data_IF_352747259810
#
_entry.id   IF_352747259810
#
_cell.length_a   1.000
_cell.length_b   1.000
_cell.length_c   1.000
_cell.angle_alpha   90.00
_cell.angle_beta   90.00
_cell.angle_gamma   90.00
#
_symmetry.space_group_name_H-M   'P 1'
#
loop_
_entity.id
_entity.type
_entity.pdbx_description
1 polymer ?
#
# COMPACT_ATOMS: atom_id res chain seq x y z
N UNK A 1 3.39 -1.61 -6.17
CA UNK A 1 2.27 -1.28 -5.06
C UNK A 1 2.49 -0.33 -4.06
N UNK A 2 1.97 0.79 -3.75
CA UNK A 2 1.89 1.65 -2.68
C UNK A 2 0.11 1.61 -2.19
N UNK A 3 0.22 1.25 -0.81
CA UNK A 3 -0.83 0.78 -0.11
C UNK A 3 -0.94 2.11 0.69
N UNK A 4 -1.91 2.73 0.36
CA UNK A 4 -2.21 4.08 1.85
C UNK A 4 -3.03 3.74 2.95
N UNK A 5 -2.70 4.60 3.83
CA UNK A 5 -3.23 4.30 5.16
C UNK A 5 -4.60 4.13 5.72
N UNK A 6 -5.16 5.21 4.71
CA UNK A 6 -6.84 5.60 4.79
C UNK A 6 -6.74 6.41 6.56
N UNK A 7 -7.39 6.97 6.91
CA UNK A 7 -7.73 7.72 7.71
C UNK A 7 -8.69 6.93 8.92
N UNK A 8 -9.14 5.45 9.24
CA UNK A 8 -8.96 4.63 10.26
C UNK A 8 -7.94 4.23 10.88
N UNK A 9 -7.86 5.22 12.03
CA UNK A 9 -6.43 4.68 13.08
C UNK A 9 -5.94 5.64 13.64
N UNK A 10 -5.05 5.73 14.91
CA UNK A 10 -4.24 6.75 15.20
C UNK A 10 -3.70 7.48 14.85
N UNK A 11 -3.69 8.40 14.48
CA UNK A 11 -3.40 10.09 13.59
C UNK A 11 -2.04 9.53 13.63
N UNK A 12 -0.68 9.26 12.75
CA UNK A 12 0.68 9.34 12.72
C UNK A 12 0.89 9.89 11.57
N UNK A 13 0.64 11.68 11.07
CA UNK A 13 0.31 11.98 10.04
C UNK A 13 1.83 11.50 9.07
N UNK A 14 1.71 10.42 7.82
CA UNK A 14 2.42 10.96 7.17
C UNK A 14 2.91 12.25 6.14
N UNK A 15 3.48 13.13 6.85
CA UNK A 15 3.44 14.42 6.56
C UNK A 15 3.33 14.58 4.71
N UNK A 16 3.68 13.76 4.26
CA UNK A 16 4.03 13.63 2.50
C UNK A 16 3.41 13.17 1.92
N UNK A 17 2.31 11.79 2.49
CA UNK A 17 2.21 11.04 1.82
C UNK A 17 1.92 10.94 0.46
N UNK A 18 0.70 12.00 -0.11
CA UNK A 18 0.13 12.44 -1.31
C UNK A 18 1.65 12.87 -2.19
N UNK A 19 2.43 13.44 -1.67
CA UNK A 19 4.10 13.49 -2.40
C UNK A 19 4.73 12.36 -3.13
N UNK A 20 4.65 11.55 -2.17
CA UNK A 20 5.18 9.82 -2.49
C UNK A 20 4.95 9.26 -3.38
N UNK A 21 3.46 9.20 -2.98
CA UNK A 21 2.47 8.76 -3.49
C UNK A 21 2.41 9.42 -5.63
N UNK A 22 2.42 10.48 -5.46
CA UNK A 22 2.73 11.06 -6.76
C UNK A 22 3.94 10.89 -7.26
N UNK A 23 5.08 10.63 -6.29
CA UNK A 23 6.63 10.10 -6.83
C UNK A 23 6.88 8.66 -7.10
N UNK A 24 5.48 7.66 -6.28
CA UNK A 24 5.65 5.89 -6.87
C UNK A 24 5.16 6.40 -7.82
N UNK A 25 3.96 6.79 -8.23
CA UNK A 25 2.93 6.83 -9.60
C UNK A 25 4.17 7.03 -10.67
N UNK A 26 5.02 8.07 -10.68
CA UNK A 26 5.49 8.59 -11.60
C UNK A 26 6.52 7.82 -12.16
N UNK A 27 7.15 6.69 -11.46
CA UNK A 27 7.95 5.36 -11.35
C UNK A 27 7.51 3.84 -11.52
N UNK A 28 6.22 3.81 -11.67
CA UNK A 28 5.12 2.90 -12.07
C UNK A 28 4.28 1.93 -10.97
N UNK A 29 4.17 2.27 -10.22
CA UNK A 29 3.57 2.26 -9.23
C UNK A 29 2.05 1.95 -9.10
N UNK A 30 1.52 1.29 -8.97
CA UNK A 30 0.10 1.37 -8.54
C UNK A 30 -0.33 1.66 -7.22
N UNK A 31 -1.02 3.10 -7.00
CA UNK A 31 -1.44 3.51 -5.78
C UNK A 31 -2.94 2.53 -5.00
N UNK A 32 -2.79 2.50 -4.10
CA UNK A 32 -4.11 1.51 -3.23
C UNK A 32 -4.68 2.29 -2.43
N UNK A 33 -5.81 2.53 -2.26
CA UNK A 33 -6.59 2.95 -1.19
C UNK A 33 -7.36 1.75 -0.50
N UNK A 34 -7.15 1.46 0.21
CA UNK A 34 -8.27 0.16 0.61
C UNK A 34 -9.42 0.53 1.24
N UNK A 35 -9.67 1.80 2.07
CA UNK A 35 -11.30 2.13 2.61
C UNK A 35 -11.83 2.64 1.04
N UNK A 36 -11.28 2.88 0.19
CA UNK A 36 -11.81 2.78 -1.41
C UNK A 36 -12.52 1.76 -2.27
N UNK A 37 -11.71 0.65 -1.76
CA UNK A 37 -12.05 -0.70 -1.96
C UNK A 37 -13.09 -1.74 -1.45
N UNK A 38 -13.35 -2.81 -2.52
CA UNK A 38 -14.09 -3.92 -1.46
C UNK A 38 -12.68 -5.05 -1.39
N UNK A 39 -12.64 -5.93 -0.01
CA UNK A 39 -11.78 -6.88 0.04
C UNK A 39 -11.83 -7.66 -1.63
N UNK A 40 -12.81 -7.79 -2.05
CA UNK A 40 -12.21 -8.50 -3.61
C UNK A 40 -11.25 -7.81 -4.52
N UNK A 41 -11.93 -6.51 -4.62
CA UNK A 41 -10.85 -5.22 -5.50
C UNK A 41 -9.42 -5.54 -5.03
N UNK A 42 -9.43 -5.10 -3.25
CA UNK A 42 -8.02 -4.92 -3.39
C UNK A 42 -7.15 -6.36 -3.37
N UNK A 43 -7.87 -7.65 -3.47
CA UNK A 43 -6.81 -8.66 -3.47
C UNK A 43 -6.63 -8.47 -5.23
N UNK A 44 -8.00 -8.56 -6.10
CA UNK A 44 -7.52 -8.65 -7.24
C UNK A 44 -6.23 -7.16 -8.02
N UNK A 45 -6.49 -6.57 -7.25
CA UNK A 45 -4.89 -5.03 -7.62
C UNK A 45 -3.85 -5.79 -6.71
N UNK A 46 -4.34 -6.15 -5.99
CA UNK A 46 -2.99 -6.59 -4.76
C UNK A 46 -1.93 -8.18 -5.23
N UNK A 47 -2.72 -8.66 -6.02
CA UNK A 47 -2.12 -10.38 -6.31
C UNK A 47 -0.85 -10.01 -7.33
N UNK A 48 -0.35 -10.87 -6.47
CA UNK A 48 1.25 -10.77 -7.71
C UNK A 48 2.24 -9.72 -7.37
N UNK A 49 1.95 -8.67 -7.18
CA UNK A 49 2.36 -7.19 -6.69
C UNK A 49 3.92 -7.89 -6.30
N UNK A 50 5.08 -7.53 -7.07
CA UNK A 50 6.70 -7.38 -6.76
C UNK A 50 7.16 -6.68 -5.68
N UNK A 51 6.55 -5.33 -5.52
CA UNK A 51 7.38 -4.84 -4.77
C UNK A 51 5.85 -3.78 -3.79
N UNK A 52 5.54 -4.12 -2.52
CA UNK A 52 4.43 -3.74 -1.77
C UNK A 52 5.42 -2.29 -1.04
N UNK A 53 4.82 -0.87 -1.06
CA UNK A 53 5.06 0.01 -0.44
C UNK A 53 3.73 0.48 0.55
N UNK A 54 4.27 0.43 1.75
CA UNK A 54 3.33 1.18 2.60
C UNK A 54 4.04 2.02 3.99
N UNK A 55 2.45 2.31 4.63
CA UNK A 55 3.19 3.34 6.27
C UNK A 55 2.78 2.47 7.01
N UNK A 56 4.00 2.55 7.94
CA UNK A 56 3.49 1.50 9.70
C UNK A 56 2.35 1.67 9.42
N UNK A 57 1.92 -0.02 9.81
CA UNK A 57 0.94 -0.32 10.82
C UNK A 57 -0.14 -1.70 10.55
N UNK A 58 -1.37 -2.33 10.96
CA UNK A 58 -1.65 -3.40 10.97
C UNK A 58 -2.31 -3.64 9.49
N UNK A 59 -2.29 -2.49 9.02
CA UNK A 59 -2.64 -2.62 7.56
C UNK A 59 -2.23 -3.29 6.36
N UNK A 60 -0.77 -2.94 6.60
CA UNK A 60 -0.12 -4.06 5.90
C UNK A 60 0.10 -5.18 5.93
N UNK A 61 -0.67 -6.14 6.43
CA UNK A 61 -1.29 -7.44 7.13
C UNK A 61 -1.90 -7.70 5.81
N UNK A 62 -2.69 -6.93 5.00
CA UNK A 62 -3.38 -7.71 3.91
C UNK A 62 -2.22 -7.91 2.63
N UNK A 63 -1.57 -7.24 2.29
CA UNK A 63 -0.52 -7.20 1.63
C UNK A 63 0.73 -8.64 1.68
N UNK A 64 0.75 -9.39 2.77
CA UNK A 64 1.35 -10.55 3.20
C UNK A 64 0.58 -11.78 2.08
N UNK A 65 -0.07 -11.77 2.22
CA UNK A 65 -0.89 -12.53 1.84
C UNK A 65 -0.93 -12.74 -0.01
N UNK A 66 -0.83 -11.26 -0.46
CA UNK A 66 -1.05 -10.81 -2.14
C UNK A 66 0.33 -10.38 -2.70
N UNK A 67 1.47 -10.74 -2.16
CA UNK A 67 2.53 -10.12 -3.02
C UNK A 67 2.91 -11.69 -3.36
N UNK A 68 3.76 -11.09 -4.64
CA UNK A 68 4.18 -12.38 -5.51
C UNK A 68 5.41 -13.38 -4.78
N UNK A 69 5.58 -14.17 -5.23
CA UNK A 69 6.82 -15.37 -4.68
C UNK A 69 8.18 -14.61 -5.20
N UNK A 70 8.79 -14.19 -3.53
CA UNK A 70 10.35 -13.19 -4.11
C UNK A 70 10.06 -11.93 -4.28
N UNK A 71 8.65 -11.33 -3.35
CA UNK A 71 8.18 -9.94 -3.50
C UNK A 71 8.93 -9.16 -2.14
N UNK A 72 9.27 -8.33 -2.54
CA UNK A 72 9.82 -7.35 -1.38
C UNK A 72 8.72 -6.22 -0.73
N UNK A 73 8.70 -6.31 0.43
CA UNK A 73 7.75 -5.46 1.20
C UNK A 73 8.17 -4.40 1.78
N UNK A 74 8.32 -3.02 1.54
CA UNK A 74 9.31 -1.87 2.23
C UNK A 74 8.04 -1.12 3.54
N UNK A 75 8.02 -0.83 4.46
CA UNK A 75 7.43 0.02 5.47
C UNK A 75 8.36 1.13 5.66
N UNK A 76 7.62 2.19 5.43
CA UNK A 76 8.00 3.36 5.68
C UNK A 76 7.50 4.04 7.17
N UNK A 77 8.35 4.33 8.06
CA UNK A 77 8.32 4.55 9.48
C UNK A 77 8.31 6.02 9.82
#
# INVERSE_FOLDING_TARGET
>A
MFLRRGRSGAERGFVNEDAVAEFLESIGFRIVDPESLTVDELVDQTLGAQYVIGCEGSHMSHSILTIALSGTMICLI
#
